data_IF_178867977868
#
_entry.id   IF_178867977868
#
_cell.length_a   1.000
_cell.length_b   1.000
_cell.length_c   1.000
_cell.angle_alpha   90.00
_cell.angle_beta   90.00
_cell.angle_gamma   90.00
#
_symmetry.space_group_name_H-M   'P 1'
#
loop_
_entity.id
_entity.type
_entity.pdbx_description
1 polymer ?
#
# COMPACT_ATOMS: atom_id res chain seq x y z
N UNK A 1 -12.20 11.97 8.66
CA UNK A 1 -11.25 12.45 7.76
C UNK A 1 -10.24 12.39 7.98
N UNK A 2 -9.39 11.91 6.80
CA UNK A 2 -8.07 11.78 6.51
C UNK A 2 -7.18 12.35 6.25
N UNK A 3 -6.14 12.78 7.05
CA UNK A 3 -5.27 13.57 6.98
C UNK A 3 -4.67 13.76 5.67
N UNK A 4 -4.60 14.96 5.38
CA UNK A 4 -4.13 15.63 4.10
C UNK A 4 -2.71 15.28 3.83
N UNK A 5 -2.15 15.15 4.58
CA UNK A 5 -0.43 14.63 4.35
C UNK A 5 -0.67 12.74 4.02
N UNK A 6 -1.53 12.48 4.64
CA UNK A 6 -1.41 10.79 4.81
C UNK A 6 -1.87 10.54 3.63
N UNK A 7 -2.95 11.28 2.57
CA UNK A 7 -3.87 11.16 1.80
C UNK A 7 -2.30 11.55 0.18
N UNK A 8 -1.92 11.95 0.49
CA UNK A 8 -0.40 12.62 -0.56
C UNK A 8 0.52 11.27 -0.48
N UNK A 9 0.64 11.00 0.87
CA UNK A 9 1.66 9.89 0.72
C UNK A 9 1.03 8.89 0.52
N UNK A 10 -0.14 8.14 0.41
CA UNK A 10 -0.64 7.06 -0.04
C UNK A 10 -1.28 7.03 -1.67
N UNK A 11 -1.64 8.39 -1.96
CA UNK A 11 -1.25 8.40 -3.14
C UNK A 11 0.21 8.39 -4.24
N UNK A 12 1.06 9.14 -3.30
CA UNK A 12 2.87 8.77 -3.99
C UNK A 12 2.57 7.29 -3.92
N UNK A 13 2.43 6.47 -3.09
CA UNK A 13 3.33 4.99 -3.00
C UNK A 13 2.09 4.17 -3.98
N UNK A 14 0.94 4.44 -3.88
CA UNK A 14 -0.17 3.95 -5.10
C UNK A 14 0.40 3.92 -6.20
N UNK A 15 0.90 5.03 -7.06
CA UNK A 15 1.20 6.11 -8.12
C UNK A 15 2.52 5.04 -8.78
N UNK A 16 3.34 4.66 -7.58
CA UNK A 16 5.01 4.08 -7.28
C UNK A 16 4.48 2.66 -7.88
N UNK A 17 3.38 1.82 -8.10
CA UNK A 17 2.94 0.36 -8.06
C UNK A 17 3.07 -0.16 -7.35
N UNK A 18 3.10 0.44 -5.54
CA UNK A 18 2.98 0.06 -4.04
C UNK A 18 1.34 -0.93 -4.11
N UNK A 19 1.28 -2.14 -3.59
CA UNK A 19 0.38 -2.72 -2.68
C UNK A 19 -0.15 -2.37 -1.73
N UNK A 20 -1.25 -2.75 -1.47
CA UNK A 20 -2.27 -1.95 -0.11
C UNK A 20 -1.39 -2.80 0.67
N UNK A 21 -0.48 -3.63 0.85
CA UNK A 21 0.35 -4.29 1.89
C UNK A 21 1.38 -3.60 2.12
N UNK A 22 2.29 -3.18 1.07
CA UNK A 22 3.53 -2.67 1.16
C UNK A 22 3.38 -1.30 1.84
N UNK A 23 2.35 -0.53 1.41
CA UNK A 23 1.67 1.06 2.15
C UNK A 23 1.17 0.89 3.22
N UNK A 24 0.49 -0.40 3.56
CA UNK A 24 0.24 -0.17 4.91
C UNK A 24 1.28 -0.19 5.86
N UNK A 25 2.74 -1.22 5.57
CA UNK A 25 4.01 -1.47 6.42
C UNK A 25 4.63 -0.32 6.28
N UNK A 26 4.78 0.48 5.26
CA UNK A 26 5.43 1.58 5.23
C UNK A 26 4.94 2.83 6.14
N UNK A 27 3.80 2.84 6.18
CA UNK A 27 2.63 3.84 7.26
C UNK A 27 2.42 3.10 8.56
N UNK A 28 3.13 2.07 8.70
CA UNK A 28 2.94 1.42 10.49
C UNK A 28 1.24 1.18 10.57
N UNK A 29 0.41 1.08 9.33
CA UNK A 29 -1.34 0.83 9.58
C UNK A 29 -1.55 -0.67 9.13
N UNK A 30 -2.89 -0.84 9.44
CA UNK A 30 -3.53 -2.05 8.66
C UNK A 30 -3.72 -2.31 7.25
N UNK A 31 -3.63 -3.40 6.61
CA UNK A 31 -4.27 -3.09 5.08
C UNK A 31 -5.34 -3.11 4.75
N UNK A 32 -6.48 -3.04 5.67
CA UNK A 32 -7.93 -2.58 5.63
C UNK A 32 -7.48 -1.05 5.28
N UNK A 33 -6.89 -0.19 6.16
CA UNK A 33 -7.11 1.24 6.13
C UNK A 33 -6.53 1.61 4.73
N UNK A 34 -5.57 0.95 4.35
CA UNK A 34 -5.71 1.56 2.75
C UNK A 34 -6.21 0.78 1.62
N UNK A 35 -7.08 -0.24 1.59
CA UNK A 35 -8.26 -0.74 1.18
C UNK A 35 -9.07 0.15 1.09
N UNK A 36 -9.46 0.80 2.29
CA UNK A 36 -10.69 1.78 2.36
C UNK A 36 -10.39 3.10 1.68
N UNK A 37 -9.44 3.15 2.03
CA UNK A 37 -8.91 4.54 1.04
C UNK A 37 -8.90 4.03 -0.05
N UNK A 38 -8.34 3.12 -0.59
CA UNK A 38 -8.49 3.12 -1.92
C UNK A 38 -9.47 2.59 -2.76
N UNK A 39 -10.66 2.09 -2.08
CA UNK A 39 -12.23 1.93 -2.47
C UNK A 39 -12.72 3.35 -2.22
N UNK A 40 -12.18 4.30 -1.22
CA UNK A 40 -13.46 5.74 -1.13
C UNK A 40 -13.26 6.28 -2.22
N UNK A 41 -11.89 6.26 -2.97
CA UNK A 41 -11.27 7.20 -4.41
C UNK A 41 -11.70 6.31 -5.42
N UNK A 42 -12.60 4.49 -5.41
CA UNK A 42 -12.56 4.13 -6.34
C UNK A 42 -11.37 3.72 -7.55
N UNK A 43 -10.41 3.36 -6.35
CA UNK A 43 -8.84 3.02 -7.21
C UNK A 43 -8.87 1.41 -7.82
N UNK A 44 -8.86 0.85 -8.33
CA UNK A 44 -8.41 -0.69 -8.44
C UNK A 44 -6.84 -0.97 -7.61
N UNK A 45 -7.27 -2.69 -6.62
CA UNK A 45 -5.74 -2.49 -6.24
C UNK A 45 -4.89 -2.43 -7.12
N UNK A 46 -3.67 -2.45 -6.85
CA UNK A 46 -2.77 -2.88 -7.79
C UNK A 46 -2.44 -4.14 -7.11
N UNK A 47 -2.31 -5.00 -8.00
CA UNK A 47 -2.23 -7.00 -7.71
C UNK A 47 -1.25 -7.38 -8.72
N UNK A 48 -0.23 -6.80 -9.46
CA UNK A 48 0.59 -7.61 -10.56
C UNK A 48 1.70 -8.03 -9.28
N UNK A 49 2.13 -8.94 -9.29
CA UNK A 49 3.12 -10.23 -9.07
C UNK A 49 3.42 -10.29 -7.81
N UNK A 50 2.33 -10.99 -6.46
CA UNK A 50 2.51 -11.57 -5.53
C UNK A 50 3.17 -13.01 -6.05
N UNK A 51 3.41 -13.10 -6.93
CA UNK A 51 4.40 -14.87 -7.75
C UNK A 51 5.46 -14.15 -8.00
N UNK A 52 6.35 -13.09 -7.44
CA UNK A 52 8.02 -12.42 -8.25
C UNK A 52 8.84 -12.45 -6.74
N UNK A 53 8.38 -11.77 -5.68
CA UNK A 53 9.48 -12.02 -4.54
C UNK A 53 9.27 -12.18 -3.07
N UNK A 54 9.09 -13.78 -2.71
CA UNK A 54 9.54 -14.20 -0.97
C UNK A 54 10.69 -12.92 -0.51
N UNK A 55 11.01 -12.01 0.19
CA UNK A 55 12.02 -12.03 0.96
C UNK A 55 12.48 -12.95 1.26
N UNK A 56 13.77 -13.45 0.77
CA UNK A 56 15.14 -14.36 1.48
C UNK A 56 15.14 -13.97 2.28
N UNK A 57 14.86 -13.85 3.75
CA UNK A 57 15.52 -13.77 5.23
C UNK A 57 16.87 -14.49 4.94
N UNK A 58 18.12 -13.46 4.17
CA UNK A 58 19.41 -13.65 4.58
C UNK A 58 19.28 -12.70 5.88
N UNK A 59 19.38 -13.29 7.59
CA UNK A 59 19.57 -13.16 8.47
C UNK A 59 21.09 -14.15 8.63
N UNK A 60 22.67 -13.34 8.45
CA UNK A 60 23.72 -13.45 9.06
C UNK A 60 23.65 -13.93 10.74
#
# INVERSE_FOLDING_TARGET
MIDPIVDKQRWAMYSSGLFDRQIAELQGVSKKAVADWRNSRQLPPNKQQWFVVKPKEESK
#
